data_IF_963688664324
#
_entry.id   IF_963688664324
#
_cell.length_a   1.000
_cell.length_b   1.000
_cell.length_c   1.000
_cell.angle_alpha   90.00
_cell.angle_beta   90.00
_cell.angle_gamma   90.00
#
_symmetry.space_group_name_H-M   'P 1'
#
loop_
_entity.id
_entity.type
_entity.pdbx_description
1 polymer ?
#
# COMPACT_ATOMS: atom_id res chain seq x y z
N UNK A 1 57.63 -101.34 41.03
CA UNK A 1 57.22 -100.70 41.48
C UNK A 1 56.13 -100.21 40.73
N UNK A 2 55.25 -100.39 40.98
CA UNK A 2 53.34 -100.41 40.98
C UNK A 2 53.39 -98.81 41.36
N UNK A 3 53.13 -97.31 40.69
CA UNK A 3 52.72 -96.72 40.92
C UNK A 3 51.33 -96.45 41.59
N UNK A 4 50.89 -97.04 42.37
CA UNK A 4 49.11 -97.06 43.07
C UNK A 4 48.57 -95.51 43.24
N UNK A 5 47.98 -95.43 42.62
CA UNK A 5 47.33 -93.71 42.53
C UNK A 5 46.40 -94.15 43.81
N UNK A 6 46.29 -93.58 44.78
CA UNK A 6 45.24 -93.83 45.98
C UNK A 6 44.74 -92.44 45.53
N UNK A 7 43.35 -93.02 44.78
CA UNK A 7 42.06 -92.41 44.60
C UNK A 7 41.63 -92.22 46.41
N UNK A 8 41.42 -90.74 46.88
CA UNK A 8 41.01 -90.42 48.43
C UNK A 8 39.49 -90.11 47.99
N UNK A 9 38.36 -90.52 47.55
CA UNK A 9 37.19 -90.72 47.69
C UNK A 9 36.74 -91.00 49.16
N UNK A 10 36.48 -89.16 48.83
CA UNK A 10 35.62 -88.36 50.16
C UNK A 10 33.96 -89.03 49.95
N UNK A 11 33.14 -89.54 51.32
CA UNK A 11 32.11 -89.96 51.24
C UNK A 11 31.07 -89.32 50.40
N UNK A 12 30.33 -89.58 49.98
CA UNK A 12 29.64 -88.70 48.97
C UNK A 12 28.27 -87.65 49.25
N UNK A 13 28.39 -87.76 50.61
CA UNK A 13 27.71 -86.68 51.58
C UNK A 13 28.34 -85.20 51.57
N UNK A 14 29.61 -85.28 51.78
CA UNK A 14 30.86 -84.30 52.05
C UNK A 14 30.81 -83.64 51.10
N UNK A 15 30.90 -84.76 49.77
CA UNK A 15 31.46 -84.23 48.30
C UNK A 15 30.19 -83.19 47.70
N UNK A 16 28.97 -83.61 47.76
CA UNK A 16 27.57 -82.84 47.54
C UNK A 16 27.56 -81.41 48.00
N UNK A 17 27.87 -81.48 49.68
CA UNK A 17 27.94 -80.14 49.97
C UNK A 17 28.68 -79.36 50.01
N UNK A 18 30.34 -79.84 49.44
CA UNK A 18 31.10 -79.17 48.98
C UNK A 18 30.97 -78.63 47.70
N UNK A 19 30.53 -79.20 46.21
CA UNK A 19 29.47 -78.57 45.68
C UNK A 19 28.32 -77.64 45.41
N UNK A 20 27.56 -78.04 46.62
CA UNK A 20 26.32 -76.67 47.08
C UNK A 20 27.18 -75.40 47.16
N UNK A 21 27.75 -75.71 48.55
CA UNK A 21 28.86 -74.62 48.79
C UNK A 21 29.57 -73.70 48.15
N UNK A 22 30.32 -74.61 46.80
CA UNK A 22 31.08 -73.86 45.86
C UNK A 22 29.92 -73.24 44.92
N UNK A 23 29.04 -74.13 44.34
CA UNK A 23 27.97 -73.57 43.36
C UNK A 23 27.13 -72.25 43.94
N UNK A 24 26.88 -71.80 45.57
CA UNK A 24 26.29 -70.80 45.85
C UNK A 24 27.29 -69.73 46.51
N UNK A 25 28.65 -69.88 46.36
CA UNK A 25 29.47 -68.59 46.55
C UNK A 25 29.90 -68.26 44.79
N UNK A 26 30.17 -68.86 43.62
CA UNK A 26 30.49 -68.82 42.53
C UNK A 26 29.12 -67.74 41.96
N UNK A 27 27.70 -68.37 42.56
CA UNK A 27 26.66 -67.75 42.60
C UNK A 27 26.81 -66.29 42.63
N UNK A 28 26.86 -66.26 44.03
CA UNK A 28 26.99 -64.87 45.51
C UNK A 28 28.04 -64.10 44.08
N UNK A 29 29.49 -64.59 44.05
CA UNK A 29 30.38 -63.63 43.19
C UNK A 29 29.46 -63.04 41.93
N UNK A 30 29.29 -64.18 40.99
CA UNK A 30 28.90 -63.69 40.35
C UNK A 30 27.49 -62.15 39.93
N UNK A 31 26.84 -62.89 40.90
CA UNK A 31 25.98 -61.91 41.03
C UNK A 31 26.70 -60.49 41.54
N UNK A 32 27.44 -60.86 42.47
CA UNK A 32 28.11 -59.27 42.93
C UNK A 32 29.21 -58.64 41.89
N UNK A 33 29.54 -59.48 40.59
CA UNK A 33 30.18 -58.98 39.41
C UNK A 33 29.27 -58.16 38.33
N UNK A 34 27.71 -58.87 38.21
CA UNK A 34 26.86 -58.44 37.80
C UNK A 34 26.77 -57.18 38.34
N UNK A 35 26.32 -57.37 39.98
CA UNK A 35 26.23 -55.76 40.12
C UNK A 35 27.02 -54.37 40.34
N UNK A 36 28.53 -54.97 40.32
CA UNK A 36 29.54 -53.94 40.18
C UNK A 36 29.17 -53.05 39.06
N UNK A 37 28.95 -54.50 37.69
CA UNK A 37 29.19 -53.76 36.30
C UNK A 37 27.68 -53.10 36.09
N UNK A 38 26.56 -53.29 36.68
CA UNK A 38 25.44 -52.47 36.71
C UNK A 38 25.68 -50.96 37.02
N UNK A 39 26.34 -51.20 38.43
CA UNK A 39 26.43 -49.72 39.52
C UNK A 39 27.82 -48.86 38.64
N UNK A 40 28.71 -49.40 37.81
CA UNK A 40 29.27 -48.81 36.69
C UNK A 40 28.81 -48.31 35.53
N UNK A 41 28.15 -48.95 34.63
CA UNK A 41 26.90 -48.75 33.76
C UNK A 41 26.08 -47.45 34.61
N UNK A 42 25.62 -47.59 35.57
CA UNK A 42 24.74 -46.59 35.52
C UNK A 42 25.39 -45.40 36.19
N UNK A 43 26.67 -45.27 36.64
CA UNK A 43 27.64 -43.95 36.79
C UNK A 43 28.08 -43.68 35.33
N UNK A 44 28.38 -44.53 34.51
CA UNK A 44 28.63 -43.79 33.09
C UNK A 44 27.20 -42.87 32.62
N UNK A 45 26.06 -43.55 32.59
CA UNK A 45 24.60 -43.00 32.10
C UNK A 45 24.51 -41.90 32.83
N UNK A 46 24.81 -41.71 34.21
CA UNK A 46 24.69 -40.61 35.22
C UNK A 46 25.12 -39.19 34.32
N UNK A 47 26.93 -39.13 33.99
CA UNK A 47 27.90 -38.82 33.28
C UNK A 47 27.78 -38.05 32.09
N UNK A 48 26.95 -39.12 30.85
CA UNK A 48 26.13 -38.55 29.96
C UNK A 48 24.89 -38.11 29.79
N UNK A 49 24.44 -38.47 31.09
CA UNK A 49 23.13 -37.44 30.97
C UNK A 49 23.08 -35.51 31.46
N UNK A 50 23.96 -36.11 32.49
CA UNK A 50 24.47 -34.45 33.05
C UNK A 50 25.37 -33.99 32.28
N UNK A 51 26.21 -35.19 31.36
CA UNK A 51 26.95 -34.10 29.95
C UNK A 51 25.73 -33.62 28.89
N UNK A 52 24.77 -34.54 28.48
CA UNK A 52 23.71 -34.45 27.86
C UNK A 52 22.49 -32.92 27.94
N UNK A 53 22.33 -33.22 29.23
CA UNK A 53 21.21 -31.97 29.77
C UNK A 53 21.83 -30.42 29.21
N UNK A 54 23.09 -29.78 29.58
CA UNK A 54 23.28 -28.60 29.01
C UNK A 54 23.14 -28.44 27.56
N UNK A 55 23.65 -29.44 27.15
CA UNK A 55 23.37 -29.20 24.95
C UNK A 55 22.00 -29.10 24.89
N UNK A 56 20.51 -29.67 25.47
CA UNK A 56 19.29 -29.87 25.69
C UNK A 56 19.02 -27.91 25.63
N UNK A 57 19.35 -28.04 26.97
CA UNK A 57 18.78 -26.47 27.56
C UNK A 57 19.15 -25.52 26.45
N UNK A 58 20.76 -25.58 25.65
CA UNK A 58 21.06 -24.55 24.76
C UNK A 58 20.50 -24.89 23.52
N UNK A 59 20.11 -25.84 23.03
CA UNK A 59 18.87 -25.96 22.14
C UNK A 59 17.54 -25.56 22.01
N UNK A 60 16.95 -25.70 23.23
CA UNK A 60 15.65 -25.46 23.42
C UNK A 60 15.92 -24.09 23.65
N UNK A 61 17.09 -23.11 23.65
CA UNK A 61 17.08 -21.81 24.37
C UNK A 61 17.57 -21.34 22.60
N UNK A 62 18.26 -22.11 21.60
CA UNK A 62 18.25 -21.64 20.43
C UNK A 62 17.12 -21.80 19.64
N UNK A 63 16.08 -22.68 19.77
CA UNK A 63 15.02 -22.83 18.72
C UNK A 63 13.75 -21.86 19.38
N UNK A 64 13.78 -21.50 20.90
CA UNK A 64 12.84 -20.48 21.16
C UNK A 64 13.41 -19.27 20.74
N UNK A 65 14.97 -18.59 20.50
CA UNK A 65 15.31 -17.61 20.29
C UNK A 65 15.01 -17.43 18.47
N UNK A 66 15.13 -18.31 17.88
CA UNK A 66 15.19 -18.25 16.18
C UNK A 66 13.34 -18.23 16.00
N UNK A 67 12.25 -19.19 16.82
CA UNK A 67 11.14 -18.57 16.99
C UNK A 67 10.43 -16.83 17.07
N UNK A 68 11.00 -16.60 18.18
CA UNK A 68 11.00 -15.04 18.40
C UNK A 68 11.17 -14.48 17.09
N UNK A 69 12.51 -14.25 16.23
CA UNK A 69 12.95 -14.10 15.15
C UNK A 69 12.17 -13.83 13.86
N UNK A 70 11.86 -15.29 13.86
CA UNK A 70 10.80 -16.09 12.91
C UNK A 70 9.51 -14.43 13.36
N UNK A 71 8.97 -14.59 14.20
CA UNK A 71 7.35 -13.61 14.48
C UNK A 71 7.84 -12.20 14.00
N UNK A 72 9.02 -11.91 14.80
CA UNK A 72 9.36 -10.40 14.40
C UNK A 72 9.67 -10.29 12.75
N UNK A 73 9.86 -10.75 12.20
CA UNK A 73 9.93 -10.76 10.83
C UNK A 73 9.31 -11.05 10.00
N UNK A 74 7.96 -11.83 10.24
CA UNK A 74 6.62 -11.78 9.84
C UNK A 74 5.87 -10.71 9.71
N UNK A 75 6.26 -10.24 11.44
CA UNK A 75 5.48 -8.93 11.47
C UNK A 75 5.72 -7.69 10.76
N UNK A 76 7.24 -7.36 10.77
CA UNK A 76 7.79 -6.34 9.67
C UNK A 76 7.00 -6.94 8.37
N UNK A 77 7.13 -8.36 7.71
CA UNK A 77 6.94 -8.37 6.49
C UNK A 77 5.08 -8.25 6.36
N UNK A 78 4.60 -8.31 7.70
CA UNK A 78 2.76 -8.06 7.27
C UNK A 78 3.03 -6.25 6.97
N UNK A 79 3.64 -5.55 7.65
CA UNK A 79 3.62 -3.83 7.70
C UNK A 79 3.79 -3.64 6.45
N UNK A 80 5.09 -3.89 5.84
CA UNK A 80 5.53 -3.64 4.54
C UNK A 80 4.86 -4.00 3.61
N UNK A 81 3.84 -5.03 3.56
CA UNK A 81 2.86 -5.58 2.77
C UNK A 81 2.02 -4.59 2.61
N UNK A 82 1.41 -4.08 4.31
CA UNK A 82 0.08 -3.15 4.20
C UNK A 82 0.33 -1.86 3.60
N UNK A 83 1.82 -1.66 3.80
CA UNK A 83 2.48 -0.05 3.16
C UNK A 83 2.56 -0.35 1.94
N UNK A 84 2.70 -0.66 1.09
CA UNK A 84 3.05 -1.21 -0.12
C UNK A 84 1.40 -1.63 -0.98
N UNK A 85 0.65 -1.84 -0.12
CA UNK A 85 -0.94 -1.57 -0.82
C UNK A 85 -1.30 -0.44 -0.48
N UNK A 86 -1.13 0.23 0.42
CA UNK A 86 -1.79 1.90 0.52
C UNK A 86 -1.03 2.46 -0.77
N UNK A 87 0.14 2.29 -0.73
CA UNK A 87 1.15 3.01 -1.64
C UNK A 87 0.78 2.80 -3.11
N UNK A 88 0.42 1.68 -3.21
CA UNK A 88 -0.51 1.01 -4.84
C UNK A 88 -1.71 2.09 -5.01
N UNK A 89 -2.64 1.89 -3.67
CA UNK A 89 -3.63 1.84 -3.98
C UNK A 89 -3.82 3.75 -4.48
N UNK A 90 -2.83 4.06 -3.46
CA UNK A 90 -2.72 5.88 -3.89
C UNK A 90 -2.12 5.83 -5.07
N UNK A 91 -1.29 5.27 -5.63
CA UNK A 91 -0.87 4.88 -6.96
C UNK A 91 -2.00 4.83 -8.06
N UNK A 92 -2.63 3.86 -7.88
CA UNK A 92 -3.88 3.59 -8.61
C UNK A 92 -4.76 5.14 -8.72
N UNK A 93 -5.23 5.90 -7.82
CA UNK A 93 -6.10 6.75 -7.58
C UNK A 93 -5.54 8.20 -8.47
N UNK A 94 -4.14 8.77 -7.99
CA UNK A 94 -3.53 9.21 -8.81
C UNK A 94 -3.60 8.76 -10.90
N UNK A 95 -3.60 8.10 -10.54
CA UNK A 95 -3.70 7.24 -12.33
C UNK A 95 -4.92 7.21 -12.64
N UNK A 96 -5.97 7.35 -11.92
CA UNK A 96 -7.17 7.43 -12.36
C UNK A 96 -7.65 8.95 -12.16
N UNK A 97 -7.08 9.67 -11.26
CA UNK A 97 -7.08 11.49 -11.64
C UNK A 97 -6.62 11.90 -12.87
N UNK A 98 -5.09 11.65 -12.91
CA UNK A 98 -4.74 11.74 -14.78
C UNK A 98 -5.51 11.61 -15.89
N UNK A 99 -6.04 10.27 -15.71
CA UNK A 99 -6.76 10.21 -17.24
C UNK A 99 -7.73 10.59 -16.82
N UNK A 100 -8.70 11.39 -16.03
CA UNK A 100 -9.32 12.24 -15.74
C UNK A 100 -9.19 13.50 -16.51
N UNK A 101 -8.27 14.11 -15.94
CA UNK A 101 -7.27 15.14 -16.22
C UNK A 101 -7.60 15.20 -17.73
N UNK A 102 -6.83 14.34 -18.52
CA UNK A 102 -7.01 14.13 -19.49
C UNK A 102 -7.73 14.28 -20.50
N UNK A 103 -8.74 13.06 -20.03
CA UNK A 103 -10.27 13.47 -20.82
C UNK A 103 -10.83 14.78 -20.63
N UNK A 104 -10.73 15.56 -19.53
CA UNK A 104 -11.60 16.99 -19.12
C UNK A 104 -10.78 18.01 -20.53
N UNK A 105 -9.58 17.92 -20.70
CA UNK A 105 -8.73 18.56 -21.59
C UNK A 105 -8.71 18.06 -22.97
N UNK A 106 -9.08 17.26 -23.37
CA UNK A 106 -9.24 16.80 -24.79
C UNK A 106 -10.74 17.51 -24.96
N UNK A 107 -11.91 17.24 -23.80
CA UNK A 107 -13.21 17.47 -24.27
C UNK A 107 -12.97 19.31 -24.57
N UNK A 108 -12.65 19.79 -23.53
CA UNK A 108 -12.13 21.56 -23.33
C UNK A 108 -11.47 21.86 -25.14
N UNK A 109 -10.46 21.05 -25.14
CA UNK A 109 -9.43 21.29 -26.41
C UNK A 109 -10.23 20.90 -28.02
N UNK A 110 -11.63 20.46 -27.73
CA UNK A 110 -12.41 19.67 -28.74
C UNK A 110 -12.18 20.36 -30.25
N UNK A 111 -12.49 21.65 -29.78
CA UNK A 111 -12.92 22.48 -30.93
C UNK A 111 -11.23 23.46 -31.39
N UNK A 112 -10.51 23.54 -30.42
CA UNK A 112 -9.17 24.25 -30.21
C UNK A 112 -8.45 24.04 -31.57
N UNK A 113 -7.96 22.88 -32.31
CA UNK A 113 -7.39 22.47 -33.22
C UNK A 113 -7.82 22.69 -34.38
N UNK A 114 -9.10 22.02 -34.30
CA UNK A 114 -10.14 22.16 -35.58
C UNK A 114 -10.08 24.04 -36.06
N UNK A 115 -9.93 25.23 -35.58
CA UNK A 115 -10.30 26.28 -35.16
C UNK A 115 -9.18 26.87 -35.77
N UNK A 116 -7.85 26.21 -35.28
CA UNK A 116 -6.26 26.93 -35.39
C UNK A 116 -6.17 26.59 -36.50
N UNK A 117 -6.51 25.08 -37.52
CA UNK A 117 -6.73 24.64 -38.76
C UNK A 117 -6.67 25.46 -39.67
N UNK A 118 -8.13 25.85 -39.47
CA UNK A 118 -9.19 26.55 -40.29
C UNK A 118 -8.31 28.04 -40.94
N UNK A 119 -8.12 28.49 -39.02
CA UNK A 119 -7.21 30.06 -39.34
C UNK A 119 -6.01 30.00 -39.98
N UNK A 120 -5.24 28.93 -40.31
CA UNK A 120 -3.84 28.43 -40.65
C UNK A 120 -4.63 28.55 -42.56
N UNK A 121 -5.49 27.63 -42.78
CA UNK A 121 -6.33 27.93 -44.03
C UNK A 121 -6.37 29.32 -44.59
N UNK A 122 -7.08 29.59 -43.64
CA UNK A 122 -7.75 31.07 -44.09
C UNK A 122 -6.20 31.85 -44.45
N UNK A 123 -4.94 31.73 -43.76
CA UNK A 123 -4.21 32.88 -43.91
C UNK A 123 -3.46 32.57 -45.32
N UNK A 124 -3.62 31.01 -45.46
CA UNK A 124 -2.82 30.50 -46.96
C UNK A 124 -3.27 31.18 -48.25
N UNK A 125 -4.65 31.01 -47.91
CA UNK A 125 -5.23 31.79 -48.95
C UNK A 125 -5.37 32.62 -49.06
N UNK A 126 -5.41 33.83 -48.23
CA UNK A 126 -4.69 35.10 -48.59
C UNK A 126 -3.91 35.78 -48.51
N UNK A 127 -2.52 34.57 -48.27
CA UNK A 127 -0.93 34.91 -48.86
C UNK A 127 -1.34 34.32 -50.26
N UNK A 128 -1.97 33.94 -51.21
CA UNK A 128 -1.90 33.17 -52.38
C UNK A 128 -2.49 34.26 -52.58
N UNK A 129 -3.39 34.91 -52.40
CA UNK A 129 -4.20 36.30 -53.05
C UNK A 129 -5.29 36.14 -53.91
N UNK A 130 -5.69 34.75 -53.62
CA UNK A 130 -7.11 34.23 -54.00
C UNK A 130 -8.29 34.30 -53.03
N UNK A 131 -8.75 35.60 -54.12
CA UNK A 131 -9.64 36.03 -52.63
C UNK A 131 -11.47 34.95 -52.95
N UNK A 132 -11.26 35.27 -54.02
CA UNK A 132 -12.77 34.07 -54.07
C UNK A 132 -12.64 32.50 -53.28
N UNK A 133 -11.62 32.05 -53.61
CA UNK A 133 -11.69 30.63 -52.49
C UNK A 133 -11.81 31.19 -51.06
N UNK A 134 -10.74 32.50 -50.47
CA UNK A 134 -11.09 33.39 -49.16
C UNK A 134 -12.72 33.29 -49.10
N UNK A 135 -12.88 33.80 -49.40
CA UNK A 135 -14.31 34.15 -49.50
C UNK A 135 -15.27 33.42 -49.33
N UNK A 136 -15.14 32.02 -50.19
CA UNK A 136 -16.45 30.92 -50.12
C UNK A 136 -15.49 30.14 -48.85
N UNK A 137 -14.68 29.94 -48.38
CA UNK A 137 -14.05 29.61 -47.13
C UNK A 137 -14.27 30.27 -46.07
N UNK A 138 -14.74 31.54 -45.90
CA UNK A 138 -15.55 32.26 -44.67
C UNK A 138 -16.77 31.75 -44.69
N UNK A 139 -17.61 31.52 -45.87
CA UNK A 139 -19.27 31.67 -45.91
C UNK A 139 -18.95 30.37 -45.57
N UNK A 140 -18.23 29.13 -46.34
CA UNK A 140 -18.57 27.66 -45.52
C UNK A 140 -18.40 27.92 -44.15
N UNK A 141 -17.26 28.34 -42.95
CA UNK A 141 -17.09 28.42 -41.88
C UNK A 141 -18.33 28.84 -41.44
N UNK A 142 -19.03 30.21 -41.78
CA UNK A 142 -20.10 30.48 -40.79
C UNK A 142 -21.12 29.26 -40.83
N UNK A 143 -21.53 29.14 -42.22
CA UNK A 143 -22.84 27.40 -42.25
C UNK A 143 -22.62 26.99 -40.93
N UNK A 144 -21.14 26.04 -41.23
CA UNK A 144 -20.69 25.07 -40.25
C UNK A 144 -21.11 25.79 -39.12
N UNK A 145 -20.86 27.09 -38.27
CA UNK A 145 -20.58 27.22 -37.25
C UNK A 145 -22.39 27.27 -36.94
N UNK A 146 -23.13 27.88 -37.62
CA UNK A 146 -24.83 27.91 -37.85
C UNK A 146 -25.17 26.71 -37.66
N UNK A 147 -24.67 25.88 -38.34
CA UNK A 147 -25.34 24.24 -38.18
C UNK A 147 -25.09 23.58 -37.06
N UNK A 148 -24.22 24.08 -36.26
CA UNK A 148 -23.47 23.79 -35.01
C UNK A 148 -24.25 23.84 -34.00
N UNK A 149 -24.71 25.35 -34.67
CA UNK A 149 -24.96 25.85 -33.16
C UNK A 149 -26.99 26.04 -33.24
N UNK A 150 -27.56 25.77 -34.37
CA UNK A 150 -28.74 24.77 -34.07
C UNK A 150 -29.08 23.58 -33.86
N UNK A 151 -28.12 22.98 -34.06
CA UNK A 151 -28.14 21.41 -33.93
C UNK A 151 -27.81 20.97 -32.86
N UNK A 152 -27.02 21.13 -32.20
CA UNK A 152 -26.09 20.88 -30.88
C UNK A 152 -26.51 21.83 -29.76
N UNK A 153 -27.51 21.87 -28.96
CA UNK A 153 -27.61 22.13 -27.71
C UNK A 153 -26.50 22.18 -26.50
N UNK A 154 -25.18 21.20 -26.79
CA UNK A 154 -24.47 21.36 -25.92
C UNK A 154 -23.60 22.08 -26.12
N UNK A 155 -23.59 22.55 -27.56
CA UNK A 155 -22.44 22.59 -27.92
C UNK A 155 -22.73 24.49 -27.45
N UNK A 156 -23.63 24.96 -27.87
CA UNK A 156 -24.52 26.08 -27.42
C UNK A 156 -24.52 26.39 -26.15
N UNK A 157 -24.47 25.36 -25.42
CA UNK A 157 -24.47 25.71 -23.54
C UNK A 157 -22.91 25.93 -23.45
N UNK A 158 -21.95 25.62 -23.65
CA UNK A 158 -20.69 25.37 -23.48
C UNK A 158 -20.25 26.60 -23.97
N UNK A 159 -20.59 27.10 -25.34
CA UNK A 159 -20.22 28.34 -25.86
C UNK A 159 -20.92 29.34 -25.05
N UNK A 160 -22.25 29.72 -24.70
CA UNK A 160 -22.58 30.63 -23.69
C UNK A 160 -21.73 30.61 -22.66
N UNK A 161 -21.78 29.64 -21.79
CA UNK A 161 -20.62 29.38 -20.40
C UNK A 161 -19.61 29.76 -20.76
N UNK A 162 -18.99 29.39 -21.65
CA UNK A 162 -17.38 30.31 -21.96
C UNK A 162 -17.10 31.52 -22.35
N UNK A 163 -18.39 32.31 -23.19
CA UNK A 163 -18.48 33.25 -23.59
C UNK A 163 -19.18 34.69 -22.62
N UNK A 164 -19.81 33.97 -21.77
CA UNK A 164 -20.79 34.96 -20.52
C UNK A 164 -19.99 35.78 -19.83
N UNK A 165 -18.28 35.43 -19.44
CA UNK A 165 -18.07 36.27 -18.97
C UNK A 165 -17.15 37.49 -20.01
N UNK A 166 -17.00 36.95 -21.09
CA UNK A 166 -16.27 38.06 -21.93
C UNK A 166 -17.56 39.40 -22.33
N UNK A 167 -18.29 38.40 -22.44
CA UNK A 167 -20.07 39.17 -23.11
C UNK A 167 -20.49 40.28 -21.83
N UNK A 168 -20.33 39.93 -20.68
CA UNK A 168 -20.23 40.51 -19.74
C UNK A 168 -19.51 41.77 -19.28
N UNK A 169 -18.21 41.39 -19.50
CA UNK A 169 -17.38 42.29 -19.60
C UNK A 169 -17.54 43.85 -20.74
N UNK A 170 -17.88 43.30 -22.11
CA UNK A 170 -17.95 43.98 -23.34
C UNK A 170 -19.32 45.03 -23.21
N UNK A 171 -20.50 44.04 -22.84
CA UNK A 171 -21.98 44.32 -23.37
C UNK A 171 -22.45 45.25 -21.52
N UNK A 172 -21.56 44.49 -20.10
CA UNK A 172 -22.42 45.18 -18.78
C UNK A 172 -24.09 44.24 -18.74
N UNK A 173 -24.27 43.53 -19.36
CA UNK A 173 -25.66 42.49 -19.67
C UNK A 173 -25.56 41.44 -19.90
N UNK A 174 -26.31 40.76 -18.80
CA UNK A 174 -26.18 38.70 -19.55
C UNK A 174 -27.28 38.58 -20.80
N UNK A 175 -28.04 39.48 -21.47
CA UNK A 175 -29.07 39.49 -22.25
C UNK A 175 -28.54 39.94 -23.37
N UNK A 176 -27.22 40.18 -23.54
CA UNK A 176 -26.49 40.80 -25.21
C UNK A 176 -27.21 42.22 -25.67
N UNK A 177 -27.82 42.84 -24.51
CA UNK A 177 -28.43 44.57 -24.59
C UNK A 177 -27.19 45.32 -24.27
N UNK A 178 -27.48 46.66 -25.35
CA UNK A 178 -26.87 47.78 -24.53
C UNK A 178 -26.96 48.21 -23.00
N UNK A 179 -26.36 48.61 -22.29
CA UNK A 179 -26.81 49.00 -20.91
C UNK A 179 -27.52 50.72 -21.56
N UNK A 180 -29.00 50.36 -21.15
CA UNK A 180 -29.93 51.67 -21.08
C UNK A 180 -29.42 53.14 -20.11
N UNK A 181 -29.75 54.15 -20.58
CA UNK A 181 -29.82 54.88 -19.76
C UNK A 181 -29.69 55.38 -18.18
N UNK A 182 -29.40 55.00 -17.24
CA UNK A 182 -29.54 54.90 -15.93
C UNK A 182 -29.72 53.49 -14.88
N UNK A 183 -29.52 52.40 -16.03
CA UNK A 183 -29.27 51.24 -15.69
C UNK A 183 -27.88 51.37 -14.24
N UNK A 184 -27.71 50.06 -13.79
CA UNK A 184 -26.15 49.88 -13.09
C UNK A 184 -25.53 48.64 -13.06
N UNK A 185 -24.38 48.56 -13.63
CA UNK A 185 -23.40 47.43 -14.78
C UNK A 185 -23.74 46.52 -13.06
N UNK A 186 -23.78 44.93 -13.57
CA UNK A 186 -23.66 44.48 -12.61
C UNK A 186 -21.91 43.96 -12.44
N UNK A 187 -21.49 43.89 -11.40
CA UNK A 187 -20.30 44.16 -10.55
C UNK A 187 -19.86 42.27 -10.47
N UNK A 188 -18.80 42.49 -12.34
CA UNK A 188 -18.47 41.01 -12.56
C UNK A 188 -17.51 40.64 -11.35
N UNK A 189 -17.59 39.50 -10.68
CA UNK A 189 -16.86 39.19 -9.68
C UNK A 189 -15.23 38.61 -10.12
N UNK A 190 -14.12 39.27 -9.59
CA UNK A 190 -12.91 38.98 -10.04
C UNK A 190 -12.98 37.80 -9.72
N UNK A 191 -12.57 37.07 -11.02
CA UNK A 191 -12.24 35.27 -10.59
C UNK A 191 -11.33 34.91 -9.63
N UNK A 192 -11.87 34.12 -9.05
CA UNK A 192 -11.39 33.06 -7.61
C UNK A 192 -10.26 32.58 -7.83
N UNK A 193 -9.94 32.33 -8.99
CA UNK A 193 -8.98 31.56 -9.37
C UNK A 193 -8.05 31.74 -9.87
N UNK A 194 -6.78 32.33 -9.04
CA UNK A 194 -5.44 32.85 -8.88
C UNK A 194 -4.55 32.94 -10.15
N UNK A 195 -5.66 33.29 -11.28
CA UNK A 195 -4.82 34.30 -12.35
C UNK A 195 -5.10 35.33 -12.91
N UNK A 196 -4.31 36.50 -12.04
CA UNK A 196 -3.66 37.34 -12.56
C UNK A 196 -3.64 37.64 -14.04
N UNK A 197 -4.68 38.08 -14.58
CA UNK A 197 -4.28 39.07 -16.07
C UNK A 197 -3.90 40.24 -15.61
N UNK A 198 -3.48 40.78 -16.38
CA UNK A 198 -2.26 41.69 -16.43
C UNK A 198 -3.42 42.78 -16.99
N UNK A 199 -4.39 43.62 -16.51
CA UNK A 199 -5.00 45.04 -17.15
C UNK A 199 -4.11 46.23 -17.73
N UNK A 200 -4.08 45.85 -19.13
CA UNK A 200 -2.93 46.97 -19.78
C UNK A 200 -4.07 47.98 -20.27
N UNK A 201 -4.90 48.50 -19.28
CA UNK A 201 -5.94 49.38 -19.80
C UNK A 201 -6.87 49.80 -18.58
N UNK A 202 -5.79 50.68 -17.37
CA UNK A 202 -5.90 51.22 -16.46
C UNK A 202 -4.87 52.14 -15.49
N UNK A 203 -4.34 53.17 -15.92
CA UNK A 203 -3.68 53.88 -14.73
C UNK A 203 -5.13 54.51 -14.36
N UNK A 204 -4.91 54.46 -13.01
CA UNK A 204 -5.30 55.57 -11.74
C UNK A 204 -6.63 53.99 -10.58
N UNK A 205 -5.49 55.21 -9.52
CA UNK A 205 -6.28 55.06 -8.12
C UNK A 205 -6.26 54.09 -7.23
N UNK A 206 -5.12 54.33 -6.37
CA UNK A 206 -4.82 54.20 -4.87
C UNK A 206 -5.21 52.86 -4.43
N UNK A 207 -3.58 52.72 -3.70
CA UNK A 207 -3.47 51.87 -2.59
C UNK A 207 -4.03 52.11 -1.70
N UNK A 208 -5.17 51.31 -1.04
CA UNK A 208 -5.72 50.79 0.45
C UNK A 208 -6.44 49.65 0.02
N UNK A 209 -6.18 48.28 0.18
CA UNK A 209 -6.46 46.63 0.60
C UNK A 209 -5.09 46.27 0.69
N UNK A 210 -3.89 46.28 0.80
CA UNK A 210 -3.01 45.62 0.95
C UNK A 210 -2.97 45.34 2.43
N UNK A 211 -3.98 44.81 3.31
CA UNK A 211 -3.69 44.60 4.69
C UNK A 211 -5.01 43.48 5.22
N UNK A 212 -5.35 42.83 4.14
CA UNK A 212 -6.40 41.84 4.98
C UNK A 212 -5.94 40.28 4.57
N UNK A 213 -5.04 40.32 3.30
CA UNK A 213 -4.91 39.27 2.57
C UNK A 213 -3.76 38.73 3.15
N UNK A 214 -2.71 39.62 4.18
CA UNK A 214 -1.37 38.92 5.11
C UNK A 214 -2.01 38.29 6.02
N UNK A 215 -2.91 38.60 6.43
CA UNK A 215 -3.59 38.30 8.21
C UNK A 215 -4.04 36.75 7.67
N UNK A 216 -5.11 36.77 6.70
CA UNK A 216 -5.47 35.22 6.36
C UNK A 216 -4.57 34.27 5.37
N UNK A 217 -3.19 34.86 5.21
CA UNK A 217 -2.53 33.72 4.56
C UNK A 217 -1.67 33.42 5.73
N UNK A 218 -1.49 33.86 6.81
CA UNK A 218 -0.20 33.72 8.04
C UNK A 218 -1.71 32.70 8.67
N UNK A 219 -2.96 33.22 9.06
CA UNK A 219 -3.88 31.94 9.94
C UNK A 219 -4.23 30.67 8.93
N UNK A 220 -3.78 30.77 7.83
CA UNK A 220 -3.96 29.07 7.30
C UNK A 220 -2.61 28.42 7.31
N UNK A 221 -1.53 28.93 7.45
CA UNK A 221 -0.04 28.57 7.33
C UNK A 221 0.01 27.86 8.95
N UNK A 222 -0.71 28.49 9.74
CA UNK A 222 -0.21 28.43 11.22
C UNK A 222 -1.21 27.16 11.58
N UNK A 223 -2.19 26.91 10.59
CA UNK A 223 -3.50 25.32 10.48
C UNK A 223 -3.10 24.58 10.17
N UNK A 224 -2.08 24.70 9.09
CA UNK A 224 -1.46 23.46 8.36
C UNK A 224 -0.05 23.43 8.91
N UNK A 225 0.47 24.10 10.07
CA UNK A 225 1.49 23.87 10.92
C UNK A 225 1.20 22.66 12.01
N UNK A 226 -0.06 23.09 12.70
CA UNK A 226 -0.12 22.12 13.40
C UNK A 226 -1.13 21.70 13.49
N UNK A 227 -1.63 20.99 12.04
CA UNK A 227 -2.16 19.64 11.95
C UNK A 227 -1.02 18.80 11.17
N UNK A 228 0.25 19.02 11.46
CA UNK A 228 1.26 18.48 11.01
C UNK A 228 2.04 17.85 12.32
N UNK A 229 1.93 18.78 13.25
CA UNK A 229 2.44 18.58 14.49
C UNK A 229 1.18 17.63 15.45
N UNK A 230 0.14 17.71 15.15
CA UNK A 230 -0.88 16.77 15.25
C UNK A 230 -0.65 14.99 15.05
N UNK A 231 -0.40 15.24 13.52
CA UNK A 231 -0.07 13.81 13.13
C UNK A 231 1.57 13.44 13.31
N UNK A 232 2.45 13.80 13.81
CA UNK A 232 3.55 13.40 14.30
C UNK A 232 3.40 13.18 16.07
N UNK A 233 2.00 14.01 16.67
CA UNK A 233 1.94 13.20 17.64
C UNK A 233 1.22 11.64 18.00
N UNK A 234 0.64 11.51 16.86
CA UNK A 234 -0.09 10.56 16.67
C UNK A 234 1.11 8.96 16.40
N UNK A 235 2.02 9.50 16.15
CA UNK A 235 2.52 8.44 15.46
C UNK A 235 4.04 7.67 16.70
N UNK A 236 3.44 9.14 17.75
CA UNK A 236 4.69 8.53 19.39
C UNK A 236 3.63 7.79 20.49
N UNK A 237 2.50 7.65 20.02
CA UNK A 237 2.08 6.46 20.97
C UNK A 237 1.00 5.82 20.46
N UNK A 238 1.78 4.50 19.99
CA UNK A 238 1.93 2.97 19.88
C UNK A 238 1.58 2.50 21.36
N UNK A 239 0.61 2.49 22.09
CA UNK A 239 0.56 1.56 23.33
C UNK A 239 1.22 0.57 23.07
N UNK A 240 1.89 0.34 24.33
CA UNK A 240 2.19 -1.52 24.27
C UNK A 240 1.28 -2.16 25.19
N UNK A 241 0.59 -3.15 24.62
CA UNK A 241 0.01 -3.98 25.27
C UNK A 241 0.28 -5.32 25.57
N UNK A 242 0.34 -5.01 27.07
CA UNK A 242 0.35 -5.80 28.01
C UNK A 242 -0.07 -7.71 27.73
N UNK A 243 0.62 -8.70 27.32
CA UNK A 243 0.10 -9.83 26.94
C UNK A 243 -0.61 -10.21 28.50
N UNK A 244 -1.84 -10.31 28.37
CA UNK A 244 -2.63 -11.14 29.66
C UNK A 244 -3.24 -12.74 28.74
N UNK A 245 -2.77 -13.46 29.08
CA UNK A 245 -3.57 -14.49 29.09
C UNK A 245 -4.84 -15.13 29.08
N UNK A 246 -6.09 -15.20 28.30
CA UNK A 246 -7.07 -15.88 28.83
C UNK A 246 -7.38 -16.82 27.99
N UNK A 247 -8.00 -18.42 27.72
CA UNK A 247 -7.98 -19.19 27.36
C UNK A 247 -9.28 -19.16 26.18
N UNK A 248 -9.52 -20.12 25.41
CA UNK A 248 -10.17 -20.73 24.96
C UNK A 248 -10.90 -20.40 23.53
N UNK A 249 -10.32 -21.51 22.33
CA UNK A 249 -11.23 -22.47 21.60
C UNK A 249 -11.69 -21.78 20.57
N UNK A 250 -11.10 -22.04 18.85
CA UNK A 250 -11.48 -22.82 17.72
C UNK A 250 -12.34 -22.34 16.99
N UNK A 251 -11.44 -21.44 15.56
CA UNK A 251 -12.18 -22.63 14.25
C UNK A 251 -10.88 -21.86 13.18
N UNK A 252 -10.04 -23.48 12.25
CA UNK A 252 -9.79 -23.25 11.06
C UNK A 252 -11.12 -23.50 10.42
N UNK A 253 -11.04 -22.32 9.61
CA UNK A 253 -12.26 -22.43 8.50
C UNK A 253 -11.23 -22.26 6.83
N UNK A 254 -10.76 -23.29 6.37
CA UNK A 254 -10.25 -23.32 4.89
C UNK A 254 -11.55 -22.65 4.18
N UNK A 255 -10.98 -21.32 3.21
CA UNK A 255 -11.97 -21.15 1.94
C UNK A 255 -10.92 -21.44 0.87
N UNK A 256 -11.38 -22.49 0.32
CA UNK A 256 -11.28 -22.66 -1.17
C UNK A 256 -11.91 -22.28 -1.90
N UNK A 257 -11.01 -21.26 -2.78
CA UNK A 257 -11.28 -20.44 -3.78
C UNK A 257 -11.11 -21.28 -5.23
N UNK A 258 -12.66 -21.59 -5.30
CA UNK A 258 -12.81 -22.19 -6.76
C UNK A 258 -12.82 -21.14 -7.92
N UNK A 259 -12.21 -21.07 -8.74
CA UNK A 259 -12.42 -20.20 -10.38
C UNK A 259 -12.94 -20.90 -11.25
N UNK A 260 -13.60 -19.61 -11.17
CA UNK A 260 -14.78 -20.00 -12.30
C UNK A 260 -14.54 -18.97 -13.86
N UNK A 261 -13.76 -19.77 -14.75
CA UNK A 261 -13.58 -19.71 -16.01
C UNK A 261 -13.12 -20.71 -16.96
N UNK A 262 -13.97 -21.19 -17.19
CA UNK A 262 -13.74 -22.37 -18.50
C UNK A 262 -14.88 -22.94 -18.70
N UNK A 263 -15.73 -22.02 -19.48
CA UNK A 263 -16.73 -21.97 -20.64
C UNK A 263 -16.58 -21.04 -21.46
N UNK A 264 -16.48 -21.10 -22.91
CA UNK A 264 -17.14 -22.52 -23.63
C UNK A 264 -16.42 -21.63 -25.62
N UNK A 265 -15.94 -21.94 -26.08
CA UNK A 265 -16.01 -21.70 -27.65
C UNK A 265 -15.44 -23.05 -28.12
N UNK A 266 -16.67 -23.59 -28.65
CA UNK A 266 -16.34 -24.55 -30.14
C UNK A 266 -18.20 -24.35 -29.85
N UNK A 267 -18.42 -23.16 -31.87
CA UNK A 267 -18.95 -23.77 -32.92
C UNK A 267 -18.60 -23.14 -33.67
#
# INVERSE_FOLDING_TARGET
MEWTVHHQTLPLKDEKQTREKLSSTMNRQDENQQGLDRKQRLKSLKKEDDRLKPNLKNAEAITKAAKRKYYEETEKLSELQYQFKAANDLQQEAHAQLQCLKKQSYQKNKHFWPYKDDLNKANELALKGDKVALQNFCINQVEKYMDLWNNNDAFRKEYVRYNCRSTLWRLRTLDDRAFGPGEVPPVIPRAVNGRAFVDHTMSGLTSKDRTQEEVAVAKAEKVLAAKVVEQKKFMQYAPTVSATTSNGNVLFSALIVRNPNLATKTN
#
